data_IF_546803206001
#
_entry.id   IF_546803206001
#
_cell.length_a   1.000
_cell.length_b   1.000
_cell.length_c   1.000
_cell.angle_alpha   90.00
_cell.angle_beta   90.00
_cell.angle_gamma   90.00
#
_symmetry.space_group_name_H-M   'P 1'
#
loop_
_entity.id
_entity.type
_entity.pdbx_description
1 polymer ?
#
# COMPACT_ATOMS: atom_id res chain seq x y z
N UNK A 1 14.35 -80.68 -57.09
CA UNK A 1 13.59 -80.73 -58.53
C UNK A 1 12.67 -79.60 -57.68
N UNK A 2 12.40 -78.33 -58.48
CA UNK A 2 11.71 -76.99 -58.33
C UNK A 2 10.39 -77.28 -59.20
N UNK A 3 8.77 -76.64 -58.76
CA UNK A 3 9.08 -75.23 -58.38
C UNK A 3 7.42 -74.65 -57.68
N UNK A 4 7.34 -73.31 -56.94
CA UNK A 4 6.89 -72.68 -56.77
C UNK A 4 5.50 -73.07 -55.89
N UNK A 5 4.91 -72.41 -54.55
CA UNK A 5 4.16 -71.01 -54.53
C UNK A 5 3.67 -70.93 -52.98
N UNK A 6 3.94 -69.39 -52.80
CA UNK A 6 4.00 -68.07 -53.23
C UNK A 6 4.97 -67.30 -51.94
N UNK A 7 4.59 -66.12 -51.99
CA UNK A 7 4.85 -64.82 -51.10
C UNK A 7 3.70 -64.38 -51.03
N UNK A 8 2.97 -63.75 -49.43
CA UNK A 8 3.32 -62.32 -49.74
C UNK A 8 3.98 -61.90 -47.97
N UNK A 9 4.35 -60.68 -47.44
CA UNK A 9 4.88 -59.45 -48.49
C UNK A 9 3.30 -58.50 -47.59
N UNK A 10 3.14 -57.79 -46.67
CA UNK A 10 3.14 -56.67 -46.58
C UNK A 10 1.66 -56.25 -46.65
N UNK A 11 1.04 -56.02 -45.18
CA UNK A 11 -0.24 -54.67 -44.67
C UNK A 11 -0.02 -54.87 -43.55
N UNK A 12 -0.62 -53.51 -43.10
CA UNK A 12 -1.40 -52.82 -43.59
C UNK A 12 -0.54 -50.69 -43.28
N UNK A 13 -1.16 -50.35 -44.39
CA UNK A 13 -0.69 -48.93 -43.56
C UNK A 13 -1.81 -48.09 -44.07
N UNK A 14 -2.28 -46.58 -43.44
CA UNK A 14 -2.91 -45.95 -43.43
C UNK A 14 -4.60 -46.31 -42.45
N UNK A 15 -4.61 -46.06 -41.38
CA UNK A 15 -5.88 -45.51 -40.79
C UNK A 15 -5.48 -44.78 -39.45
N UNK A 16 -5.25 -43.26 -39.78
CA UNK A 16 -5.68 -42.32 -38.48
C UNK A 16 -5.52 -41.15 -39.01
N UNK A 17 -6.67 -40.54 -40.51
CA UNK A 17 -6.66 -39.63 -40.66
C UNK A 17 -8.20 -40.14 -41.61
N UNK A 18 -8.90 -38.51 -41.26
CA UNK A 18 -10.61 -39.18 -41.64
C UNK A 18 -11.56 -39.22 -41.02
N UNK A 19 -11.78 -38.66 -39.78
CA UNK A 19 -13.46 -38.92 -39.53
C UNK A 19 -13.51 -37.53 -38.29
N UNK A 20 -13.15 -36.28 -38.31
CA UNK A 20 -13.92 -35.60 -37.99
C UNK A 20 -14.97 -34.53 -38.97
N UNK A 21 -16.01 -35.07 -38.60
CA UNK A 21 -17.76 -34.06 -39.60
C UNK A 21 -18.80 -34.65 -38.94
N UNK A 22 -19.75 -33.97 -38.11
CA UNK A 22 -20.98 -33.97 -37.90
C UNK A 22 -21.44 -35.51 -36.63
N UNK A 23 -21.21 -34.55 -35.57
CA UNK A 23 -22.13 -34.37 -34.61
C UNK A 23 -21.84 -33.59 -33.12
N UNK A 24 -22.54 -32.76 -32.24
CA UNK A 24 -22.83 -32.46 -30.96
C UNK A 24 -21.54 -31.19 -30.63
N UNK A 25 -22.38 -30.30 -30.92
CA UNK A 25 -21.53 -28.66 -30.42
C UNK A 25 -21.28 -29.05 -28.55
N UNK A 26 -20.89 -30.21 -28.39
CA UNK A 26 -20.80 -30.02 -26.35
C UNK A 26 -19.52 -31.23 -26.59
N UNK A 27 -18.60 -30.93 -26.97
CA UNK A 27 -16.86 -31.45 -26.04
C UNK A 27 -15.93 -30.96 -27.06
N UNK A 28 -15.76 -29.94 -26.53
CA UNK A 28 -14.48 -28.77 -26.64
C UNK A 28 -13.87 -27.89 -25.18
N UNK A 29 -14.01 -28.63 -23.86
CA UNK A 29 -13.19 -28.17 -23.03
C UNK A 29 -12.35 -29.12 -22.36
N UNK A 30 -11.34 -28.67 -21.27
CA UNK A 30 -10.48 -29.40 -21.28
C UNK A 30 -9.64 -30.58 -22.16
N UNK A 31 -9.35 -30.67 -23.06
CA UNK A 31 -8.26 -31.54 -23.47
C UNK A 31 -6.84 -30.19 -23.36
N UNK A 32 -6.70 -30.06 -22.51
CA UNK A 32 -5.33 -29.61 -21.81
C UNK A 32 -4.81 -31.11 -22.62
N UNK A 33 -3.79 -30.92 -23.23
CA UNK A 33 -2.76 -31.92 -23.89
C UNK A 33 -1.79 -32.25 -22.76
N UNK A 34 -2.59 -34.28 -22.83
CA UNK A 34 -1.44 -34.69 -21.37
C UNK A 34 -0.04 -35.14 -21.68
N UNK A 35 1.02 -34.13 -21.33
CA UNK A 35 2.13 -33.74 -22.25
C UNK A 35 2.88 -32.44 -22.51
N UNK A 36 1.51 -31.61 -22.48
CA UNK A 36 1.88 -30.34 -22.78
C UNK A 36 2.23 -29.63 -21.79
N UNK A 37 3.54 -28.61 -21.47
CA UNK A 37 3.66 -28.12 -20.42
C UNK A 37 3.11 -26.49 -20.52
N UNK A 38 3.32 -25.96 -20.65
CA UNK A 38 2.26 -24.79 -21.50
C UNK A 38 0.90 -24.60 -21.35
N UNK A 39 0.68 -23.61 -20.07
CA UNK A 39 -1.10 -23.70 -19.57
C UNK A 39 -1.32 -24.80 -18.68
N UNK A 40 -0.25 -25.26 -17.95
CA UNK A 40 -0.39 -26.24 -16.99
C UNK A 40 -0.93 -25.37 -15.50
N UNK A 41 -1.65 -25.76 -14.99
CA UNK A 41 -2.18 -24.78 -13.87
C UNK A 41 -1.43 -25.60 -12.49
N UNK A 42 -0.85 -26.83 -12.41
CA UNK A 42 0.04 -27.28 -11.45
C UNK A 42 1.19 -26.91 -11.08
N UNK A 43 1.66 -25.95 -12.41
CA UNK A 43 3.34 -25.43 -12.35
C UNK A 43 3.36 -24.28 -11.61
N UNK A 44 2.26 -23.38 -11.41
CA UNK A 44 2.20 -22.43 -11.19
C UNK A 44 2.83 -21.14 -12.00
N UNK A 45 3.21 -19.88 -11.30
CA UNK A 45 3.50 -18.71 -11.91
C UNK A 45 4.78 -19.01 -12.97
N UNK A 46 4.63 -18.19 -14.14
CA UNK A 46 5.92 -17.89 -15.24
C UNK A 46 6.79 -17.27 -14.68
N UNK A 47 6.84 -16.52 -13.61
CA UNK A 47 7.58 -15.82 -12.74
C UNK A 47 8.45 -16.75 -11.66
N UNK A 48 7.71 -17.60 -11.48
CA UNK A 48 8.68 -19.02 -10.38
C UNK A 48 9.05 -19.81 -11.22
N UNK A 49 10.46 -19.94 -10.14
CA UNK A 49 11.37 -20.96 -10.91
C UNK A 49 11.16 -22.13 -10.28
N UNK A 50 11.53 -23.50 -10.95
CA UNK A 50 10.89 -24.83 -10.50
C UNK A 50 11.83 -25.42 -11.35
N UNK A 51 12.30 -26.92 -10.81
CA UNK A 51 12.61 -27.82 -11.66
C UNK A 51 11.63 -28.75 -12.81
N UNK A 52 10.90 -28.19 -12.92
CA UNK A 52 9.97 -28.82 -14.27
C UNK A 52 9.68 -27.96 -15.06
N UNK A 53 9.66 -28.32 -16.69
CA UNK A 53 9.27 -27.36 -17.72
C UNK A 53 8.04 -26.71 -17.44
N UNK A 54 7.84 -25.49 -18.13
CA UNK A 54 6.66 -24.76 -18.79
C UNK A 54 5.78 -24.28 -17.36
N UNK A 55 4.70 -23.13 -17.64
CA UNK A 55 4.42 -22.40 -16.37
C UNK A 55 2.95 -22.63 -16.71
N UNK A 56 2.20 -21.66 -15.87
CA UNK A 56 0.63 -21.78 -15.59
C UNK A 56 -0.11 -21.29 -16.76
N UNK A 57 0.67 -19.90 -17.67
CA UNK A 57 -0.14 -19.33 -18.71
C UNK A 57 0.81 -20.12 -19.98
N UNK A 58 -0.77 -20.13 -20.98
CA UNK A 58 -0.18 -20.65 -21.86
C UNK A 58 0.40 -19.82 -22.80
N UNK A 59 0.18 -18.91 -22.80
CA UNK A 59 0.50 -17.84 -24.10
C UNK A 59 1.98 -17.19 -23.43
N UNK A 60 1.85 -16.84 -22.14
CA UNK A 60 3.47 -16.25 -21.78
C UNK A 60 4.65 -17.85 -22.28
N UNK A 61 3.99 -18.70 -21.61
CA UNK A 61 4.83 -20.23 -21.89
C UNK A 61 5.54 -20.66 -23.25
N UNK A 62 4.50 -19.96 -24.05
CA UNK A 62 4.65 -20.19 -25.62
C UNK A 62 5.36 -19.49 -26.07
N UNK A 63 5.47 -18.14 -25.51
CA UNK A 63 6.87 -17.09 -26.29
C UNK A 63 7.83 -17.79 -25.50
N UNK A 64 8.26 -17.82 -23.96
CA UNK A 64 9.67 -18.14 -23.62
C UNK A 64 10.05 -19.26 -24.42
N UNK A 65 9.01 -20.53 -23.94
CA UNK A 65 9.13 -21.26 -24.89
C UNK A 65 10.10 -21.85 -26.64
N UNK A 66 9.84 -20.34 -26.87
CA UNK A 66 9.51 -19.99 -28.70
C UNK A 66 11.27 -19.34 -28.94
N UNK A 67 11.68 -18.83 -27.56
CA UNK A 67 12.75 -18.78 -27.42
C UNK A 67 14.00 -19.72 -26.79
N UNK A 68 13.43 -20.03 -26.12
CA UNK A 68 14.49 -21.24 -25.54
C UNK A 68 13.30 -22.50 -24.94
N UNK A 69 13.86 -23.80 -25.94
CA UNK A 69 13.30 -24.55 -25.90
C UNK A 69 13.15 -25.46 -24.35
N UNK A 70 14.97 -25.04 -23.57
CA UNK A 70 15.01 -25.79 -22.43
C UNK A 70 13.94 -25.15 -21.75
N UNK A 71 12.86 -24.49 -21.40
CA UNK A 71 11.97 -23.47 -20.72
C UNK A 71 10.96 -24.94 -20.97
N UNK A 72 10.79 -25.91 -22.08
CA UNK A 72 10.04 -26.44 -21.87
C UNK A 72 10.35 -28.21 -22.00
N UNK A 73 10.97 -28.55 -22.46
CA UNK A 73 12.21 -29.81 -22.46
C UNK A 73 12.59 -30.12 -21.03
N UNK A 74 13.03 -29.28 -20.23
CA UNK A 74 14.12 -29.58 -19.30
C UNK A 74 13.67 -28.90 -17.98
N UNK A 75 13.30 -27.76 -17.68
CA UNK A 75 13.52 -27.01 -16.14
C UNK A 75 13.27 -25.66 -16.71
N UNK A 76 12.07 -25.25 -15.14
CA UNK A 76 11.79 -23.63 -15.89
C UNK A 76 12.75 -23.28 -14.85
N UNK A 77 13.94 -22.67 -15.51
CA UNK A 77 15.01 -21.73 -14.64
C UNK A 77 15.22 -20.41 -14.47
N UNK A 78 15.88 -19.47 -14.09
CA UNK A 78 16.05 -18.23 -13.96
C UNK A 78 16.29 -17.51 -15.21
N UNK A 79 16.54 -18.44 -16.24
CA UNK A 79 16.29 -17.76 -17.40
C UNK A 79 15.24 -18.06 -18.23
N UNK A 80 14.47 -19.04 -17.61
CA UNK A 80 13.42 -18.69 -18.33
C UNK A 80 12.22 -17.98 -17.47
N UNK A 81 12.66 -17.54 -16.06
CA UNK A 81 11.85 -16.28 -15.64
C UNK A 81 12.21 -15.07 -16.12
N UNK A 82 13.66 -14.89 -16.59
CA UNK A 82 13.97 -13.88 -17.00
C UNK A 82 13.29 -13.47 -18.73
N UNK A 83 13.20 -14.49 -19.34
CA UNK A 83 12.35 -14.76 -20.64
C UNK A 83 11.39 -14.30 -20.73
N UNK A 84 10.25 -14.37 -19.79
CA UNK A 84 8.77 -14.18 -19.32
C UNK A 84 9.00 -12.82 -18.94
N UNK A 85 9.78 -12.06 -18.44
CA UNK A 85 9.39 -11.14 -17.62
C UNK A 85 10.15 -9.96 -19.24
N UNK A 86 10.62 -10.16 -20.30
CA UNK A 86 10.92 -9.80 -21.51
C UNK A 86 10.18 -10.16 -22.88
N UNK A 87 9.25 -10.98 -22.57
CA UNK A 87 8.43 -11.14 -23.59
C UNK A 87 6.45 -10.68 -22.86
N UNK A 88 6.59 -9.69 -24.19
CA UNK A 88 5.20 -8.99 -23.93
C UNK A 88 4.04 -9.60 -24.34
N UNK A 89 4.40 -11.24 -24.31
CA UNK A 89 2.97 -12.07 -24.09
C UNK A 89 2.84 -12.58 -22.35
N UNK A 90 3.34 -12.26 -21.74
CA UNK A 90 3.74 -12.61 -19.95
C UNK A 90 3.07 -11.44 -18.98
N UNK A 91 2.08 -10.31 -19.67
CA UNK A 91 1.50 -9.26 -19.05
C UNK A 91 2.20 -9.22 -17.27
N UNK A 92 3.78 -8.70 -17.60
CA UNK A 92 4.43 -8.73 -16.29
C UNK A 92 3.50 -7.03 -15.78
N UNK A 93 3.35 -7.16 -14.50
CA UNK A 93 2.76 -6.18 -13.48
C UNK A 93 3.72 -5.29 -13.23
N UNK A 94 4.40 -4.43 -13.39
CA UNK A 94 5.39 -3.15 -12.85
C UNK A 94 5.26 -3.52 -11.58
N UNK A 95 6.12 -3.53 -10.73
CA UNK A 95 6.34 -3.11 -8.61
C UNK A 95 5.26 -1.82 -8.65
N UNK A 96 4.83 -1.09 -7.65
CA UNK A 96 4.40 -0.10 -7.17
C UNK A 96 5.70 0.75 -6.88
N UNK A 97 6.50 0.03 -7.22
CA UNK A 97 7.97 1.26 -6.31
C UNK A 97 9.36 0.99 -7.24
N UNK A 98 8.64 1.25 -8.43
CA UNK A 98 9.74 0.87 -9.69
C UNK A 98 10.89 2.31 -9.72
N UNK A 99 10.74 2.93 -9.05
CA UNK A 99 11.33 4.59 -9.02
C UNK A 99 11.67 4.87 -7.67
N UNK A 100 12.40 5.79 -7.59
CA UNK A 100 12.58 6.48 -6.25
C UNK A 100 11.90 7.79 -5.96
N UNK A 101 10.49 8.00 -7.04
CA UNK A 101 9.30 8.53 -6.96
C UNK A 101 8.00 8.05 -6.55
N UNK A 102 8.00 6.99 -6.20
CA UNK A 102 7.06 6.07 -5.63
C UNK A 102 7.82 4.93 -4.93
N UNK A 103 8.85 5.14 -4.53
CA UNK A 103 9.47 4.58 -3.06
C UNK A 103 8.78 3.99 -2.19
N UNK A 104 8.51 2.37 -1.41
CA UNK A 104 7.98 2.07 -0.78
C UNK A 104 8.63 2.68 0.72
N UNK A 105 7.81 2.97 1.26
CA UNK A 105 8.41 3.61 2.96
C UNK A 105 8.45 2.32 3.51
N UNK A 106 9.48 2.11 4.38
CA UNK A 106 9.84 0.48 5.13
C UNK A 106 9.99 0.91 6.52
N UNK A 107 9.71 0.03 7.56
CA UNK A 107 10.22 -0.02 8.68
C UNK A 107 11.19 -1.57 9.30
N UNK A 108 11.25 -1.27 10.84
CA UNK A 108 11.87 -2.12 10.75
C UNK A 108 11.33 -3.81 10.97
N UNK A 109 11.79 -4.55 11.01
CA UNK A 109 11.44 -6.00 10.15
C UNK A 109 12.14 -6.79 9.57
N UNK A 110 10.85 -7.40 8.26
CA UNK A 110 11.08 -8.01 7.11
C UNK A 110 9.87 -7.85 6.10
N UNK A 111 10.83 -7.16 5.15
CA UNK A 111 10.19 -6.34 4.55
C UNK A 111 9.67 -7.59 2.96
N UNK A 112 8.97 -8.01 2.53
CA UNK A 112 9.11 -9.05 0.97
C UNK A 112 8.97 -7.95 -0.16
N UNK A 113 9.38 -8.41 -0.93
CA UNK A 113 9.92 -7.68 -2.23
C UNK A 113 9.26 -8.56 -3.36
N UNK A 114 9.50 -7.89 -4.70
CA UNK A 114 9.84 -8.25 -6.20
C UNK A 114 10.45 -7.56 -7.12
N UNK A 115 11.36 -8.13 -7.93
CA UNK A 115 11.73 -7.18 -8.77
C UNK A 115 10.89 -7.68 -10.19
N UNK A 116 10.37 -8.59 -10.32
CA UNK A 116 9.56 -9.10 -11.30
C UNK A 116 8.85 -8.25 -11.68
N UNK A 117 8.84 -7.64 -13.00
CA UNK A 117 7.93 -6.70 -14.05
C UNK A 117 9.23 -5.17 -13.90
N UNK A 118 9.87 -5.49 -12.74
CA UNK A 118 10.92 -4.17 -12.75
C UNK A 118 11.02 -3.80 -14.37
N UNK A 119 11.30 -2.35 -14.34
CA UNK A 119 12.21 -1.28 -15.07
C UNK A 119 13.95 -1.15 -14.72
N UNK A 120 14.96 -0.64 -15.82
CA UNK A 120 15.64 0.02 -14.54
C UNK A 120 15.94 1.48 -14.49
N UNK A 121 16.27 1.67 -13.68
CA UNK A 121 16.54 3.08 -13.22
C UNK A 121 17.21 4.31 -14.49
N UNK A 122 17.49 5.04 -14.44
CA UNK A 122 18.11 5.88 -15.22
C UNK A 122 19.18 6.07 -15.08
N UNK A 123 19.91 5.72 -14.02
CA UNK A 123 21.22 5.10 -13.80
C UNK A 123 21.39 3.87 -13.14
N UNK A 124 21.90 2.99 -14.04
CA UNK A 124 21.88 1.86 -13.66
C UNK A 124 23.53 1.37 -12.98
N UNK A 125 24.69 2.67 -13.69
CA UNK A 125 25.81 2.50 -13.20
C UNK A 125 26.05 2.74 -11.62
N UNK A 126 26.63 1.95 -10.57
CA UNK A 126 27.30 2.08 -9.40
C UNK A 126 28.74 1.75 -9.22
N UNK A 127 29.14 2.18 -8.58
CA UNK A 127 30.65 2.59 -8.25
C UNK A 127 31.05 0.51 -8.12
N UNK A 128 32.21 0.16 -8.71
CA UNK A 128 32.44 -0.78 -8.70
C UNK A 128 32.72 -1.53 -7.81
N UNK A 129 32.75 -1.01 -6.54
CA UNK A 129 33.00 -1.89 -4.98
C UNK A 129 31.32 -2.24 -4.53
N UNK A 130 30.67 -1.73 -5.13
CA UNK A 130 28.83 -2.17 -5.06
C UNK A 130 28.83 -3.32 -6.18
N UNK A 131 29.33 -3.58 -6.80
CA UNK A 131 28.55 -4.71 -8.65
C UNK A 131 30.28 -5.58 -7.95
N UNK A 132 30.74 -6.05 -7.01
CA UNK A 132 31.90 -6.69 -6.69
C UNK A 132 33.15 -6.85 -8.20
N UNK A 133 33.39 -8.02 -8.78
CA UNK A 133 34.57 -8.00 -9.74
C UNK A 133 34.03 -7.85 -10.84
N UNK A 134 32.52 -8.24 -11.48
CA UNK A 134 32.02 -8.73 -12.57
C UNK A 134 31.18 -8.05 -13.34
N UNK A 135 30.62 -6.92 -11.86
CA UNK A 135 29.44 -5.94 -12.74
C UNK A 135 30.14 -4.33 -11.88
N UNK A 136 29.19 -3.65 -12.68
CA UNK A 136 29.16 -2.15 -11.91
C UNK A 136 27.45 -1.21 -12.55
N UNK A 137 26.82 -2.40 -12.66
CA UNK A 137 25.51 -1.95 -12.47
C UNK A 137 24.62 -2.84 -11.78
N UNK A 138 23.37 -1.92 -11.81
CA UNK A 138 22.47 -2.61 -10.71
C UNK A 138 20.89 -2.06 -11.89
N UNK A 139 20.29 -3.16 -12.34
CA UNK A 139 19.25 -3.41 -12.84
C UNK A 139 17.39 -3.93 -12.45
N UNK A 140 16.80 -3.76 -12.80
CA UNK A 140 15.03 -4.05 -12.76
C UNK A 140 15.24 -4.27 -11.36
N UNK A 141 15.36 -2.65 -10.69
CA UNK A 141 15.68 -2.12 -9.93
C UNK A 141 13.88 -1.31 -8.99
N UNK A 142 13.95 -2.15 -7.42
CA UNK A 142 12.74 -1.56 -6.71
C UNK A 142 13.04 -0.78 -5.49
N UNK A 143 12.85 0.35 -4.88
CA UNK A 143 12.78 1.23 -4.18
C UNK A 143 12.23 1.46 -3.03
N UNK A 144 12.84 1.54 -1.45
CA UNK A 144 12.10 1.95 -0.64
C UNK A 144 12.81 2.97 0.17
N UNK A 145 12.02 3.78 0.81
CA UNK A 145 12.31 4.83 1.46
C UNK A 145 12.27 4.44 3.70
N UNK A 146 13.98 4.67 3.60
CA UNK A 146 13.54 3.93 5.35
C UNK A 146 14.03 5.31 6.02
N UNK A 147 13.51 5.79 7.27
CA UNK A 147 13.69 6.66 8.12
C UNK A 147 13.96 5.73 9.55
N UNK A 148 15.38 6.20 9.74
CA UNK A 148 15.80 6.08 11.20
C UNK A 148 15.21 6.63 12.58
N UNK A 149 14.88 5.76 13.54
CA UNK A 149 14.54 6.24 14.64
C UNK A 149 15.52 5.95 15.59
N UNK A 150 16.82 5.82 15.04
CA UNK A 150 18.41 5.55 16.12
C UNK A 150 19.23 6.97 15.80
N UNK A 151 20.01 7.41 16.04
CA UNK A 151 21.27 7.69 15.92
C UNK A 151 22.39 6.68 16.01
N UNK A 152 22.95 6.00 14.77
CA UNK A 152 23.85 4.52 15.40
C UNK A 152 24.14 3.93 14.06
N UNK A 153 23.35 2.90 14.08
CA UNK A 153 23.70 1.80 12.54
C UNK A 153 22.20 1.52 12.56
N UNK A 154 21.94 1.56 10.91
CA UNK A 154 20.86 0.27 10.36
C UNK A 154 21.40 -0.58 9.37
N UNK A 155 20.80 -2.21 10.12
CA UNK A 155 21.16 -3.02 8.79
C UNK A 155 20.16 -3.68 8.15
N UNK A 156 20.37 -3.55 6.38
CA UNK A 156 19.59 -4.01 5.77
C UNK A 156 20.15 -5.37 5.07
N UNK A 157 19.46 -6.24 5.25
CA UNK A 157 19.98 -7.82 5.02
C UNK A 157 19.22 -8.46 4.20
N UNK A 158 19.71 -9.18 2.75
CA UNK A 158 19.10 -10.20 2.64
C UNK A 158 18.59 -11.82 2.57
N UNK A 159 19.54 -11.94 4.01
CA UNK A 159 20.43 -13.34 3.84
C UNK A 159 18.85 -14.16 4.09
N UNK A 160 18.97 -15.40 3.17
CA UNK A 160 18.09 -16.68 3.10
C UNK A 160 17.80 -16.84 4.29
N UNK A 161 16.80 -16.55 5.00
CA UNK A 161 15.91 -17.45 6.25
C UNK A 161 15.88 -18.75 6.15
N UNK A 162 16.05 -19.47 7.76
CA UNK A 162 15.88 -20.97 7.42
C UNK A 162 14.34 -21.59 7.27
N UNK A 163 14.16 -21.61 5.75
CA UNK A 163 13.45 -22.71 5.76
C UNK A 163 12.81 -22.95 4.01
N UNK A 164 11.84 -23.21 4.06
CA UNK A 164 11.87 -24.40 2.21
C UNK A 164 11.34 -22.84 1.78
N UNK A 165 11.58 -22.44 0.84
CA UNK A 165 11.44 -21.07 0.11
C UNK A 165 12.25 -20.07 0.49
N UNK A 166 13.70 -20.18 0.68
CA UNK A 166 14.35 -19.39 1.13
C UNK A 166 14.66 -17.99 0.36
N UNK A 167 15.01 -16.53 0.85
CA UNK A 167 14.58 -15.22 0.33
C UNK A 167 15.64 -14.89 -0.88
N UNK A 168 15.66 -14.29 -1.94
CA UNK A 168 16.24 -13.74 -3.16
C UNK A 168 16.43 -14.98 -3.81
N UNK A 169 15.60 -15.30 -4.81
CA UNK A 169 16.04 -16.34 -5.49
C UNK A 169 16.50 -15.80 -6.88
N UNK A 170 16.95 -15.03 -6.42
CA UNK A 170 18.27 -14.15 -8.13
C UNK A 170 19.43 -13.55 -7.03
N UNK A 171 20.43 -12.95 -8.05
CA UNK A 171 21.69 -12.44 -7.08
C UNK A 171 21.38 -11.06 -6.70
N UNK A 172 21.22 -10.64 -6.12
CA UNK A 172 20.78 -9.09 -5.67
C UNK A 172 21.84 -7.85 -5.12
N UNK A 173 21.88 -7.18 -5.48
CA UNK A 173 22.66 -5.75 -5.05
C UNK A 173 21.62 -5.15 -4.77
N UNK A 174 22.26 -4.36 -3.23
CA UNK A 174 21.45 -3.61 -2.40
C UNK A 174 22.41 -1.94 -2.87
N UNK A 175 21.89 -0.80 -2.85
CA UNK A 175 22.51 0.60 -2.65
C UNK A 175 21.52 1.36 -1.88
N UNK A 176 22.32 1.96 -0.72
CA UNK A 176 21.68 2.67 -0.10
C UNK A 176 22.03 4.38 -0.47
N UNK A 177 21.24 5.47 -0.38
CA UNK A 177 21.27 6.92 -0.89
C UNK A 177 20.66 8.00 0.15
N UNK A 178 21.45 8.78 -0.32
CA UNK A 178 21.05 9.53 0.87
C UNK A 178 19.62 10.45 0.39
N UNK A 179 18.32 10.12 0.81
CA UNK A 179 17.25 11.09 0.06
C UNK A 179 16.98 12.31 -0.28
N UNK A 180 18.04 13.11 0.09
CA UNK A 180 17.99 14.74 -0.30
C UNK A 180 19.22 15.17 -1.32
N UNK A 181 20.05 13.81 -1.58
CA UNK A 181 21.07 14.22 -2.80
C UNK A 181 20.91 13.41 -3.62
N UNK A 182 20.79 11.84 -3.72
CA UNK A 182 20.62 10.97 -3.91
C UNK A 182 21.66 10.51 -4.46
N UNK A 183 23.04 10.67 -3.46
CA UNK A 183 24.64 10.12 -3.06
C UNK A 183 24.48 8.91 -2.41
N UNK A 184 25.29 7.82 -3.45
CA UNK A 184 25.63 6.78 -3.07
C UNK A 184 26.42 6.84 -1.41
N UNK A 185 25.64 6.62 -0.47
CA UNK A 185 26.29 6.49 0.99
C UNK A 185 26.96 5.04 1.51
N UNK A 186 26.53 4.03 0.87
CA UNK A 186 26.60 2.63 1.23
C UNK A 186 26.03 1.61 -0.16
N UNK A 187 26.85 0.77 -0.17
CA UNK A 187 26.14 -0.43 -0.74
C UNK A 187 26.82 -2.11 -0.44
N UNK A 188 26.29 -3.34 -1.21
CA UNK A 188 26.57 -4.42 -1.47
C UNK A 188 26.32 -5.64 -2.34
N UNK A 189 27.01 -6.37 -2.46
CA UNK A 189 26.56 -7.60 -3.50
C UNK A 189 26.77 -8.71 -2.53
N UNK A 190 27.75 -9.39 -2.31
CA UNK A 190 28.03 -10.37 -1.52
C UNK A 190 27.76 -9.78 0.48
N UNK A 191 27.11 -10.38 0.92
CA UNK A 191 27.42 -10.15 2.50
C UNK A 191 27.98 -10.80 3.62
N UNK A 192 29.08 -10.97 4.38
CA UNK A 192 30.20 -11.81 4.44
C UNK A 192 29.43 -12.88 5.73
N UNK A 193 29.30 -14.33 5.55
CA UNK A 193 28.21 -15.40 5.84
C UNK A 193 26.80 -15.06 5.57
N UNK A 194 26.33 -14.64 4.97
CA UNK A 194 25.21 -14.51 4.72
C UNK A 194 24.93 -15.32 3.11
N UNK A 195 25.75 -16.27 3.00
CA UNK A 195 25.43 -16.76 1.46
C UNK A 195 25.37 -16.74 0.53
N UNK A 196 26.46 -15.06 -0.02
CA UNK A 196 26.74 -14.56 -1.00
C UNK A 196 25.77 -13.66 -1.62
N UNK A 197 24.28 -13.26 -0.56
CA UNK A 197 23.25 -12.57 -0.76
C UNK A 197 23.99 -10.83 0.29
N UNK A 198 23.32 -9.84 0.15
CA UNK A 198 23.82 -8.83 0.68
C UNK A 198 23.40 -8.65 1.76
N UNK A 199 24.39 -7.92 2.52
CA UNK A 199 24.20 -7.14 4.18
C UNK A 199 24.85 -5.88 4.29
N UNK A 200 24.22 -4.65 3.70
CA UNK A 200 24.23 -3.45 4.30
C UNK A 200 24.36 -3.27 5.56
N UNK A 201 25.76 -2.56 6.25
CA UNK A 201 26.05 -1.88 7.92
C UNK A 201 25.90 -0.48 7.30
N UNK A 202 24.32 0.76 7.19
CA UNK A 202 24.84 2.12 7.42
C UNK A 202 25.09 2.60 8.57
N UNK A 203 25.74 4.12 8.42
CA UNK A 203 25.93 4.54 9.78
C UNK A 203 24.84 5.41 9.54
N UNK A 204 23.91 5.58 10.76
CA UNK A 204 22.80 6.46 10.25
C UNK A 204 22.34 7.52 11.42
N UNK A 205 21.73 8.60 11.70
CA UNK A 205 21.02 9.73 12.33
C UNK A 205 19.53 9.60 12.59
N UNK A 206 19.32 9.74 13.29
CA UNK A 206 17.82 10.07 14.17
C UNK A 206 17.50 10.39 13.37
N UNK A 207 15.87 10.42 12.38
CA UNK A 207 15.15 11.12 11.22
C UNK A 207 15.73 11.61 10.28
N UNK A 208 16.82 11.01 9.73
CA UNK A 208 17.57 11.23 8.39
C UNK A 208 16.90 10.31 7.64
N UNK A 209 16.65 10.32 6.11
CA UNK A 209 15.87 9.47 5.40
C UNK A 209 16.82 9.29 4.28
N UNK A 210 16.86 7.68 3.94
CA UNK A 210 17.46 7.50 3.09
C UNK A 210 16.72 6.23 2.00
N UNK A 211 16.99 6.66 0.47
CA UNK A 211 16.90 5.46 -0.33
C UNK A 211 17.45 4.00 -0.41
N UNK A 212 16.67 3.33 -0.32
CA UNK A 212 17.40 1.78 -0.59
C UNK A 212 16.83 1.25 -1.63
N UNK A 213 18.05 1.06 -2.46
CA UNK A 213 17.43 0.45 -4.11
C UNK A 213 17.96 -1.02 -4.32
N UNK A 214 17.31 -1.73 -4.31
CA UNK A 214 17.27 -3.26 -4.64
C UNK A 214 17.50 -3.75 -5.99
N UNK A 215 18.28 -4.58 -6.72
CA UNK A 215 17.78 -4.82 -7.96
C UNK A 215 18.88 -5.65 -8.30
N UNK A 216 18.79 -6.30 -9.74
CA UNK A 216 19.62 -7.63 -10.11
C UNK A 216 21.31 -7.39 -10.28
N UNK A 217 22.18 -8.13 -10.08
CA UNK A 217 23.14 -7.98 -10.68
C UNK A 217 23.09 -8.04 -11.88
N UNK A 218 24.17 -8.20 -12.96
CA UNK A 218 23.14 -8.02 -14.96
C UNK A 218 21.21 -7.79 -14.50
N UNK A 219 20.93 -8.31 -15.87
CA UNK A 219 19.52 -7.67 -15.14
C UNK A 219 18.35 -9.30 -14.90
N UNK A 220 19.03 -9.96 -14.20
CA UNK A 220 18.43 -10.58 -13.27
C UNK A 220 16.97 -10.09 -12.40
N UNK A 221 16.38 -10.63 -12.79
CA UNK A 221 14.99 -10.35 -11.81
C UNK A 221 14.36 -11.85 -10.58
N UNK A 222 13.72 -11.30 -9.48
CA UNK A 222 13.10 -12.34 -8.30
C UNK A 222 12.54 -11.67 -7.53
N UNK A 223 12.14 -12.56 -6.66
CA UNK A 223 11.50 -12.51 -5.14
C UNK A 223 12.23 -12.04 -4.24
N UNK A 224 12.44 -11.54 -3.25
CA UNK A 224 13.19 -11.76 -1.55
C UNK A 224 12.52 -10.90 -0.81
N UNK A 225 13.32 -10.92 0.47
CA UNK A 225 13.10 -10.25 1.39
C UNK A 225 13.95 -9.63 2.10
N UNK A 226 13.71 -7.96 2.26
CA UNK A 226 15.01 -7.05 3.41
C UNK A 226 14.52 -7.46 5.01
N UNK A 227 15.61 -8.16 5.30
CA UNK A 227 15.50 -8.01 6.67
C UNK A 227 16.10 -6.75 7.36
N UNK A 228 15.17 -5.33 7.95
CA UNK A 228 16.01 -4.38 8.81
C UNK A 228 15.89 -4.35 10.63
N UNK A 229 16.89 -3.36 11.26
CA UNK A 229 16.69 -3.58 12.09
C UNK A 229 17.92 -2.75 12.45
N UNK A 230 17.87 -1.85 13.68
CA UNK A 230 18.48 -0.52 13.98
C UNK A 230 19.42 -0.64 15.45
N UNK A 231 20.29 -0.11 15.64
CA UNK A 231 20.99 -0.39 16.64
C UNK A 231 21.29 1.40 17.40
N UNK A 232 21.22 1.68 18.33
CA UNK A 232 21.84 3.00 18.48
C UNK A 232 21.37 3.68 19.74
N UNK A 233 21.41 5.25 20.19
CA UNK A 233 20.39 6.14 20.59
C UNK A 233 19.35 6.39 19.86
N UNK A 234 18.08 6.32 20.47
CA UNK A 234 16.82 6.49 20.00
C UNK A 234 16.65 8.16 20.12
N UNK A 235 15.52 8.58 18.81
CA UNK A 235 15.26 9.98 19.47
C UNK A 235 14.78 10.46 20.14
N UNK A 236 14.60 11.97 20.29
CA UNK A 236 13.64 12.21 21.34
C UNK A 236 12.28 11.86 21.37
N UNK A 237 11.52 11.27 22.38
CA UNK A 237 9.95 11.27 22.33
C UNK A 237 9.20 12.18 21.86
N UNK A 238 8.51 11.69 20.73
CA UNK A 238 7.40 11.88 20.24
C UNK A 238 6.63 13.47 21.43
N UNK A 239 6.11 14.44 20.51
CA UNK A 239 5.45 15.19 21.12
C UNK A 239 4.03 15.20 20.55
N UNK A 240 2.51 14.97 21.81
CA UNK A 240 1.43 14.63 21.85
C UNK A 240 1.12 13.39 21.71
N UNK A 241 2.35 12.60 21.86
CA UNK A 241 2.78 11.02 21.89
C UNK A 241 1.53 10.41 23.05
N UNK A 242 0.26 10.99 23.34
CA UNK A 242 -0.67 10.41 23.64
C UNK A 242 -1.54 11.39 24.05
N UNK A 243 -2.65 10.70 24.32
CA UNK A 243 -4.53 11.40 24.22
C UNK A 243 -4.58 12.43 24.90
N UNK A 244 -3.74 12.52 26.29
CA UNK A 244 -3.38 13.52 27.33
C UNK A 244 -2.87 14.85 27.05
N UNK A 245 -1.78 14.34 25.89
CA UNK A 245 -0.60 15.45 25.34
C UNK A 245 -0.99 16.32 24.02
N UNK A 246 -2.49 15.60 23.84
CA UNK A 246 -3.08 16.08 22.47
C UNK A 246 -2.93 17.80 21.81
N UNK A 247 -2.39 17.85 21.23
CA UNK A 247 -1.78 18.77 20.16
C UNK A 247 -3.48 20.02 20.24
N UNK A 248 -3.84 21.25 20.55
CA UNK A 248 -4.64 21.70 20.07
C UNK A 248 -4.24 22.59 18.47
N UNK A 249 -5.44 22.08 17.73
CA UNK A 249 -5.82 23.19 16.11
C UNK A 249 -7.01 23.71 16.46
N UNK A 250 -7.14 24.21 15.11
CA UNK A 250 -8.13 24.99 14.93
C UNK A 250 -9.09 24.09 13.75
N UNK A 251 -10.39 23.83 13.65
CA UNK A 251 -10.93 23.62 12.53
C UNK A 251 -10.58 24.41 11.38
N UNK A 252 -10.43 23.79 10.20
CA UNK A 252 -10.15 24.60 8.88
C UNK A 252 -9.11 24.83 8.80
N UNK A 253 -8.04 24.35 9.19
CA UNK A 253 -6.52 24.03 9.34
C UNK A 253 -5.73 22.68 8.81
N UNK A 254 -4.80 22.84 8.07
CA UNK A 254 -3.58 21.55 7.72
C UNK A 254 -2.36 21.90 8.70
N UNK A 255 -2.96 21.05 9.65
CA UNK A 255 -1.13 20.61 10.67
C UNK A 255 0.03 19.67 9.82
N UNK A 256 1.02 19.92 10.46
CA UNK A 256 2.80 18.98 9.79
C UNK A 256 2.08 17.73 11.00
N UNK A 257 2.35 16.45 10.75
CA UNK A 257 2.61 15.48 11.79
C UNK A 257 4.01 15.14 11.71
N UNK A 258 5.03 14.24 12.63
CA UNK A 258 5.58 13.73 12.37
C UNK A 258 5.70 12.40 13.44
N UNK A 259 6.30 11.41 13.34
CA UNK A 259 6.31 9.67 14.15
C UNK A 259 7.26 9.60 14.69
N UNK A 260 8.06 10.43 14.15
CA UNK A 260 9.72 9.80 14.71
C UNK A 260 9.79 10.27 16.80
N UNK A 261 10.35 8.83 17.03
CA UNK A 261 10.11 8.40 18.48
C UNK A 261 8.80 8.52 18.88
N UNK A 262 7.78 9.03 18.68
CA UNK A 262 6.76 8.30 18.97
C UNK A 262 6.15 6.62 18.92
N UNK A 263 5.31 6.39 20.02
CA UNK A 263 4.86 5.34 20.68
C UNK A 263 3.75 4.88 21.01
N UNK A 264 3.33 4.02 20.53
CA UNK A 264 1.94 3.31 20.09
C UNK A 264 1.02 3.14 21.35
N UNK A 265 0.62 4.39 21.57
CA UNK A 265 -0.39 4.65 22.84
C UNK A 265 -1.74 4.45 22.38
N UNK A 266 -3.05 3.99 23.37
CA UNK A 266 -4.05 3.54 23.58
C UNK A 266 -5.17 2.94 22.29
N UNK A 267 -4.18 2.52 21.65
CA UNK A 267 -5.18 2.22 20.46
C UNK A 267 -6.57 1.22 20.21
N UNK A 268 -7.38 1.59 20.21
CA UNK A 268 -8.85 1.17 20.13
C UNK A 268 -8.77 0.12 18.73
N UNK A 269 -8.46 0.55 17.86
CA UNK A 269 -8.75 -0.19 15.91
C UNK A 269 -7.90 -1.38 16.30
N UNK A 270 -7.71 -2.12 17.27
CA UNK A 270 -6.59 -3.63 17.57
C UNK A 270 -5.64 -2.89 16.37
N UNK A 271 -4.71 -1.95 16.55
CA UNK A 271 -3.42 -2.14 15.79
C UNK A 271 -2.29 -1.75 16.68
N UNK A 272 -0.86 -2.20 16.14
CA UNK A 272 -0.01 -1.54 16.41
C UNK A 272 1.03 -0.66 15.90
N UNK A 273 0.52 0.38 15.23
CA UNK A 273 0.78 1.47 14.94
C UNK A 273 1.59 2.50 15.61
N UNK A 274 2.27 3.16 15.68
CA UNK A 274 3.12 4.96 15.90
C UNK A 274 1.73 5.61 15.97
N UNK A 275 1.90 6.68 16.86
CA UNK A 275 0.60 7.29 17.07
C UNK A 275 0.84 8.96 17.60
N UNK A 276 0.08 10.18 17.30
CA UNK A 276 0.23 11.09 17.75
C UNK A 276 -0.97 11.68 17.60
N UNK A 277 -1.60 12.05 18.41
CA UNK A 277 -3.18 12.95 19.28
C UNK A 277 -2.89 14.40 18.88
N UNK A 278 -4.02 14.49 18.15
CA UNK A 278 -4.75 16.04 17.89
C UNK A 278 -5.43 16.37 18.57
N UNK A 279 -5.85 17.82 19.13
CA UNK A 279 -7.33 18.13 19.67
C UNK A 279 -8.06 18.59 18.40
N UNK A 280 -9.28 19.23 17.85
CA UNK A 280 -9.68 20.07 17.67
C UNK A 280 -10.97 20.46 18.83
N UNK A 281 -11.19 21.82 18.93
CA UNK A 281 -12.23 21.99 19.60
C UNK A 281 -13.19 22.40 17.89
N UNK A 282 -14.25 22.17 18.12
CA UNK A 282 -15.78 22.04 17.36
C UNK A 282 -15.80 23.43 17.02
N UNK A 283 -16.58 23.99 16.11
CA UNK A 283 -17.23 25.43 16.37
C UNK A 283 -17.92 25.52 16.99
N UNK A 284 -18.14 27.16 16.80
CA UNK A 284 -19.46 27.47 18.10
C UNK A 284 -20.77 26.89 17.82
N UNK A 285 -20.89 26.27 16.31
CA UNK A 285 -21.97 25.73 15.86
C UNK A 285 -21.89 24.49 15.29
N UNK A 286 -22.87 23.60 15.03
CA UNK A 286 -23.02 22.33 14.89
C UNK A 286 -22.93 21.71 13.33
N UNK A 287 -22.07 21.01 13.05
CA UNK A 287 -21.59 20.89 11.48
C UNK A 287 -20.86 19.64 11.19
N UNK A 288 -20.65 19.40 10.17
CA UNK A 288 -20.07 18.30 10.08
C UNK A 288 -18.07 18.28 9.74
N UNK A 289 -17.46 17.85 10.32
CA UNK A 289 -15.88 17.51 10.51
C UNK A 289 -15.79 16.75 9.62
N UNK A 290 -14.78 17.61 8.60
CA UNK A 290 -14.16 15.99 7.45
C UNK A 290 -12.61 16.18 7.98
N UNK A 291 -12.36 15.16 8.22
CA UNK A 291 -10.60 14.87 8.39
C UNK A 291 -9.58 14.16 7.54
N UNK A 292 -8.83 14.20 7.07
CA UNK A 292 -8.13 13.60 5.86
C UNK A 292 -6.43 13.65 6.38
N UNK A 293 -5.95 12.86 6.20
CA UNK A 293 -4.35 12.56 5.67
C UNK A 293 -3.80 12.68 4.97
N UNK A 294 -3.13 13.69 4.45
CA UNK A 294 -2.74 13.83 3.48
C UNK A 294 -0.93 14.02 3.44
N UNK A 295 -0.26 14.13 2.24
CA UNK A 295 0.99 14.61 2.30
C UNK A 295 1.88 13.51 3.16
N UNK A 296 1.67 12.08 3.35
CA UNK A 296 1.69 11.11 4.41
C UNK A 296 2.92 10.41 3.37
N UNK A 297 4.08 10.17 3.62
CA UNK A 297 5.53 9.33 3.32
C UNK A 297 4.95 7.67 3.20
N UNK A 298 4.07 7.42 3.76
CA UNK A 298 3.77 5.63 4.48
C UNK A 298 1.89 5.73 4.56
N UNK A 299 1.65 4.78 4.29
CA UNK A 299 0.20 4.52 4.27
C UNK A 299 -0.35 4.81 6.17
N UNK A 300 -1.49 5.62 6.03
CA UNK A 300 -1.71 6.12 7.89
C UNK A 300 -3.34 6.67 7.81
N UNK A 301 -3.66 5.80 9.19
CA UNK A 301 -4.95 5.86 9.86
C UNK A 301 -4.89 7.58 10.31
N UNK A 302 -6.15 7.58 10.62
CA UNK A 302 -6.63 8.45 11.65
C UNK A 302 -7.93 7.28 11.74
N UNK A 303 -7.94 7.99 13.67
CA UNK A 303 -8.30 7.09 14.45
C UNK A 303 -9.51 8.23 15.31
N UNK A 304 -10.76 8.67 15.22
CA UNK A 304 -11.22 9.79 15.70
C UNK A 304 -12.44 9.40 17.14
N UNK A 305 -12.45 10.55 18.16
CA UNK A 305 -12.74 9.72 19.34
C UNK A 305 -13.48 11.41 19.73
N UNK A 306 -14.71 10.83 19.88
CA UNK A 306 -15.45 12.16 20.25
C UNK A 306 -15.76 12.42 21.88
N UNK A 307 -15.70 13.15 22.97
CA UNK A 307 -15.22 13.24 23.45
C UNK A 307 -14.08 12.90 24.48
N UNK A 308 -13.94 12.32 25.63
CA UNK A 308 -12.42 12.16 26.31
C UNK A 308 -11.31 10.91 25.55
N UNK A 309 -10.73 10.42 25.92
CA UNK A 309 -9.80 9.84 25.63
C UNK A 309 -10.47 8.11 25.97
N UNK A 310 -11.65 7.66 26.82
CA UNK A 310 -11.96 6.68 26.97
C UNK A 310 -13.76 6.55 26.38
N UNK A 311 -13.84 7.52 25.57
CA UNK A 311 -14.66 7.24 24.54
C UNK A 311 -14.95 6.69 23.82
N UNK A 312 -15.76 6.72 22.91
CA UNK A 312 -16.33 5.82 21.85
C UNK A 312 -15.09 5.99 20.01
N UNK A 313 -14.27 5.16 20.03
CA UNK A 313 -13.16 5.48 18.58
C UNK A 313 -13.63 5.27 18.05
N UNK A 314 -13.56 5.78 16.23
CA UNK A 314 -13.78 5.68 15.34
C UNK A 314 -12.74 5.54 13.74
N UNK A 315 -12.39 4.39 13.03
CA UNK A 315 -11.58 4.01 12.90
C UNK A 315 -11.36 4.18 11.07
N UNK A 316 -10.57 4.87 10.44
CA UNK A 316 -10.92 4.63 9.12
C UNK A 316 -10.00 3.31 8.51
N UNK A 317 -9.89 3.25 7.50
CA UNK A 317 -8.32 2.10 6.93
C UNK A 317 -7.73 2.72 6.87
N UNK A 318 -6.62 2.07 6.96
CA UNK A 318 -4.94 2.62 6.79
C UNK A 318 -4.87 2.82 4.72
N UNK A 319 -4.39 3.65 4.81
CA UNK A 319 -4.42 4.22 3.19
C UNK A 319 -3.66 5.58 2.95
N UNK A 320 -2.94 5.53 1.53
CA UNK A 320 -1.98 6.36 1.03
C UNK A 320 -2.99 7.93 0.81
N UNK A 321 -2.05 8.85 1.26
CA UNK A 321 -2.93 10.40 0.58
C UNK A 321 -4.18 10.43 -0.97
N UNK A 322 -2.90 9.58 -2.04
CA UNK A 322 -3.85 9.10 -3.12
C UNK A 322 -5.28 8.18 -2.71
N UNK A 323 -5.32 7.77 -2.15
CA UNK A 323 -6.30 6.53 -1.89
C UNK A 323 -7.36 6.91 -0.10
N UNK A 324 -6.91 7.66 0.60
CA UNK A 324 -7.02 8.07 1.88
C UNK A 324 -8.48 8.66 1.29
N UNK A 325 -10.04 8.33 1.56
CA UNK A 325 -10.90 8.63 2.02
C UNK A 325 -11.57 9.29 2.79
N UNK A 326 -11.77 11.28 2.76
CA UNK A 326 -11.98 11.47 3.79
C UNK A 326 -12.87 11.27 4.61
N UNK A 327 -12.57 11.50 6.10
CA UNK A 327 -13.60 10.62 7.49
C UNK A 327 -14.66 11.97 7.83
N UNK A 328 -15.90 11.78 7.75
CA UNK A 328 -17.00 12.63 7.68
C UNK A 328 -17.45 12.30 9.14
N UNK A 329 -17.71 13.34 9.94
CA UNK A 329 -18.89 13.19 11.56
C UNK A 329 -19.21 14.29 11.85
N UNK A 330 -20.99 14.11 11.98
CA UNK A 330 -21.46 15.43 12.33
C UNK A 330 -21.10 15.62 14.08
N UNK A 331 -20.77 17.02 14.38
CA UNK A 331 -20.59 17.59 15.58
C UNK A 331 -21.35 18.09 16.15
N UNK A 332 -21.73 18.24 17.09
CA UNK A 332 -22.38 19.28 18.01
C UNK A 332 -21.74 20.40 18.30
N UNK A 333 -22.08 21.85 18.35
CA UNK A 333 -21.35 22.98 19.10
C UNK A 333 -20.52 22.69 20.10
N UNK A 334 -19.07 23.22 20.68
CA UNK A 334 -18.61 23.59 20.99
C UNK A 334 -17.86 21.86 22.10
N UNK A 335 -18.21 20.50 21.49
CA UNK A 335 -18.11 19.42 21.47
C UNK A 335 -16.54 19.35 21.25
N UNK A 336 -15.24 18.64 22.09
CA UNK A 336 -14.07 18.43 21.79
C UNK A 336 -13.99 17.03 20.75
N UNK A 337 -13.45 17.21 19.70
CA UNK A 337 -13.09 15.99 19.02
C UNK A 337 -11.57 15.90 19.23
N UNK A 338 -11.02 14.42 19.59
CA UNK A 338 -9.31 14.19 19.43
C UNK A 338 -9.34 13.11 17.71
N UNK A 339 -7.92 13.56 17.68
CA UNK A 339 -7.56 12.67 16.25
C UNK A 339 -6.56 12.40 16.54
N UNK A 340 -6.37 10.68 16.28
CA UNK A 340 -5.08 10.37 16.26
C UNK A 340 -4.91 10.22 14.87
N UNK A 341 -3.25 10.40 15.36
CA UNK A 341 -2.71 9.63 13.35
C UNK A 341 -2.04 9.13 13.74
N UNK A 342 -1.72 7.58 12.81
CA UNK A 342 -0.65 6.07 13.44
C UNK A 342 -0.65 5.93 12.06
N UNK A 343 0.82 4.91 11.63
CA UNK A 343 1.15 4.59 10.64
C UNK A 343 2.24 3.34 11.48
N UNK A 344 2.51 2.55 10.41
CA UNK A 344 3.47 0.98 10.36
C UNK A 344 4.81 1.68 10.53
N UNK A 345 4.82 2.88 10.63
CA UNK A 345 6.48 3.66 9.93
C UNK A 345 6.72 4.97 11.06
N UNK A 346 7.72 5.81 10.64
CA UNK A 346 8.00 6.91 11.03
C UNK A 346 8.28 7.85 10.08
N UNK A 347 6.05 7.91 9.79
CA UNK A 347 6.16 8.56 8.98
C UNK A 347 6.10 10.16 8.84
N UNK A 348 5.95 11.59 8.09
CA UNK A 348 5.48 12.64 8.27
C UNK A 348 4.60 12.86 7.78
N UNK A 349 3.85 14.00 7.41
CA UNK A 349 2.95 14.24 6.73
C UNK A 349 1.99 15.21 7.52
N UNK A 350 0.53 15.58 6.45
CA UNK A 350 -0.26 16.67 6.71
C UNK A 350 -1.44 16.05 7.29
N UNK A 351 -2.01 16.87 8.52
CA UNK A 351 -3.41 16.08 9.06
C UNK A 351 -4.20 17.51 8.53
N UNK A 352 -4.86 17.06 7.58
CA UNK A 352 -6.15 18.35 6.95
C UNK A 352 -7.09 18.32 7.76
N UNK A 353 -7.82 19.42 8.24
CA UNK A 353 -9.25 19.21 9.06
C UNK A 353 -10.10 20.54 8.20
N UNK A 354 -11.16 20.34 7.59
CA UNK A 354 -11.91 20.95 7.48
C UNK A 354 -13.56 21.10 8.45
N UNK A 355 -14.09 22.24 8.33
CA UNK A 355 -15.71 21.95 8.99
C UNK A 355 -16.81 23.01 7.93
N UNK A 356 -17.43 21.96 7.80
CA UNK A 356 -18.65 22.38 7.19
C UNK A 356 -20.08 22.57 8.00
N UNK A 357 -19.64 24.13 8.68
CA UNK A 357 -21.04 24.41 9.69
C UNK A 357 -21.99 24.28 9.32
N UNK A 358 -23.38 23.42 9.35
CA UNK A 358 -24.74 23.63 9.49
C UNK A 358 -25.05 24.69 9.81
N UNK A 359 -25.85 26.36 8.95
CA UNK A 359 -26.14 27.05 9.49
C UNK A 359 -26.85 27.16 10.51
N UNK A 360 -26.81 27.90 11.35
CA UNK A 360 -27.11 27.79 12.42
C UNK A 360 -28.80 27.96 12.13
N UNK A 361 -29.92 27.14 12.66
CA UNK A 361 -31.42 27.35 12.32
C UNK A 361 -32.09 27.91 13.81
N UNK A 362 -31.82 29.08 13.87
CA UNK A 362 -33.23 29.87 15.14
C UNK A 362 -34.48 29.79 14.99
N UNK A 363 -34.75 29.16 14.09
CA UNK A 363 -36.15 28.90 13.09
C UNK A 363 -36.33 27.05 13.54
N UNK A 364 -35.19 26.38 14.09
CA UNK A 364 -35.66 25.12 14.52
C UNK A 364 -35.89 25.25 15.84
N UNK A 365 -36.94 24.94 16.71
CA UNK A 365 -36.71 25.15 17.97
C UNK A 365 -37.54 24.31 19.22
N UNK A 366 -37.44 22.80 18.13
CA UNK A 366 -37.36 21.52 18.72
C UNK A 366 -36.21 20.93 18.32
N UNK A 367 -35.42 20.93 17.95
CA UNK A 367 -34.01 20.33 17.58
C UNK A 367 -34.30 18.83 17.26
N UNK A 368 -35.25 19.06 15.65
CA UNK A 368 -35.09 17.76 15.19
C UNK A 368 -35.05 17.90 13.32
N UNK A 369 -33.81 18.73 13.54
CA UNK A 369 -33.30 19.29 12.01
C UNK A 369 -34.08 19.71 10.57
N UNK A 370 -35.22 19.81 11.09
CA UNK A 370 -36.38 20.15 10.23
C UNK A 370 -37.27 21.52 10.80
N UNK A 371 -36.60 22.55 10.36
CA UNK A 371 -37.78 24.07 10.32
C UNK A 371 -39.40 23.44 10.02
N UNK A 372 -40.13 23.05 10.57
CA UNK A 372 -41.65 22.83 10.36
C UNK A 372 -42.67 23.17 11.59
N UNK A 373 -43.65 22.43 11.35
CA UNK A 373 -45.18 22.85 11.65
C UNK A 373 -44.84 22.49 13.77
N UNK A 374 -44.06 21.55 13.95
CA UNK A 374 -43.60 21.58 15.27
C UNK A 374 -42.80 22.96 15.53
N UNK A 375 -42.20 23.42 15.38
CA UNK A 375 -41.60 24.91 15.51
C UNK A 375 -42.49 25.97 15.28
N UNK A 376 -43.08 26.16 14.64
CA UNK A 376 -44.33 27.26 14.32
C UNK A 376 -45.90 26.78 15.63
N UNK A 377 -45.64 25.36 16.10
CA UNK A 377 -46.49 25.02 17.31
C UNK A 377 -45.85 25.94 18.79
N UNK A 378 -44.36 25.95 18.70
CA UNK A 378 -43.47 26.45 19.64
C UNK A 378 -43.52 27.84 19.64
N UNK A 379 -42.94 28.38 18.86
CA UNK A 379 -43.43 29.48 18.76
C UNK A 379 -44.78 30.71 18.87
N UNK A 380 -45.81 29.86 18.39
CA UNK A 380 -47.36 30.37 18.87
C UNK A 380 -47.52 29.63 20.16
N UNK A 381 -46.86 29.10 20.87
CA UNK A 381 -47.23 28.62 22.15
C UNK A 381 -46.22 29.49 23.28
N UNK A 382 -45.76 30.30 23.02
CA UNK A 382 -45.09 31.59 23.57
C UNK A 382 -45.02 32.88 23.59
N UNK A 383 -46.41 33.14 22.62
CA UNK A 383 -46.13 34.15 22.00
C UNK A 383 -46.83 35.03 22.60
N UNK A 384 -45.68 36.43 22.88
CA UNK A 384 -45.44 37.44 23.89
C UNK A 384 -44.44 37.49 25.12
N UNK A 385 -43.79 36.17 24.79
CA UNK A 385 -42.81 35.77 26.03
C UNK A 385 -41.46 35.75 25.44
N UNK A 386 -40.55 35.71 26.39
CA UNK A 386 -38.88 35.83 25.47
C UNK A 386 -38.40 34.59 25.13
N UNK A 387 -39.38 33.16 25.85
CA UNK A 387 -38.95 31.63 25.37
C UNK A 387 -39.30 31.00 24.52
N UNK A 388 -39.45 32.16 22.95
CA UNK A 388 -39.25 31.90 21.71
C UNK A 388 -38.71 33.12 21.02
N UNK A 389 -38.27 34.04 21.40
CA UNK A 389 -37.29 34.92 20.68
C UNK A 389 -36.24 34.22 19.44
N UNK A 390 -36.24 34.59 18.47
CA UNK A 390 -35.51 34.24 17.44
C UNK A 390 -34.88 35.12 16.73
N UNK A 391 -35.25 36.38 16.64
CA UNK A 391 -34.68 37.95 15.88
C UNK A 391 -33.70 38.59 17.12
N UNK A 392 -34.02 39.10 18.06
CA UNK A 392 -33.68 39.29 19.20
C UNK A 392 -34.51 40.00 19.59
N UNK A 393 -35.80 40.70 19.46
CA UNK A 393 -36.54 41.98 20.03
C UNK A 393 -36.82 41.79 21.69
N UNK A 394 -36.42 40.78 21.84
CA UNK A 394 -37.07 39.91 23.39
C UNK A 394 -38.32 39.85 23.56
N UNK A 395 -38.83 39.20 22.57
CA UNK A 395 -40.70 39.16 22.89
C UNK A 395 -40.67 38.16 21.03
N UNK A 396 -41.52 37.10 21.57
CA UNK A 396 -41.66 35.90 20.56
C UNK A 396 -43.20 36.33 19.60
N UNK A 397 -43.09 36.93 18.47
CA UNK A 397 -44.13 37.98 17.86
C UNK A 397 -43.99 37.29 16.31
N UNK A 398 -44.40 38.76 15.53
CA UNK A 398 -44.69 38.14 13.99
C UNK A 398 -43.79 38.13 13.29
N UNK A 399 -42.00 38.38 13.55
CA UNK A 399 -41.26 38.42 13.53
C UNK A 399 -40.48 36.93 13.50
N UNK A 400 -40.70 36.72 14.77
CA UNK A 400 -40.19 35.18 14.87
C UNK A 400 -40.76 34.43 13.81
N UNK A 401 -42.25 34.58 13.84
CA UNK A 401 -42.59 33.15 12.94
C UNK A 401 -42.41 33.73 11.66
N UNK A 402 -42.00 35.04 11.31
CA UNK A 402 -41.91 35.53 9.95
C UNK A 402 -40.50 34.36 9.63
N UNK A 403 -39.39 34.17 10.57
CA UNK A 403 -38.12 33.47 10.50
C UNK A 403 -38.55 32.33 9.87
N UNK A 404 -39.63 31.58 11.04
CA UNK A 404 -39.66 30.10 11.02
C UNK A 404 -40.62 30.01 9.50
N UNK A 405 -41.42 30.64 8.75
CA UNK A 405 -41.38 30.57 7.60
C UNK A 405 -40.78 30.68 6.38
N UNK A 406 -39.71 31.33 7.05
CA UNK A 406 -38.36 31.70 5.82
C UNK A 406 -38.06 30.63 5.60
N UNK A 407 -37.29 30.31 6.70
CA UNK A 407 -36.14 28.76 6.73
C UNK A 407 -36.82 27.50 6.47
N UNK A 408 -38.60 27.27 6.41
CA UNK A 408 -38.86 25.88 6.63
C UNK A 408 -38.10 25.35 5.30
N UNK A 409 -38.32 23.78 5.83
CA UNK A 409 -37.22 22.98 5.29
C UNK A 409 -36.58 22.08 5.92
N UNK A 410 -35.41 21.08 5.79
CA UNK A 410 -34.43 20.80 6.61
C UNK A 410 -33.50 21.72 6.80
N UNK A 411 -32.61 21.49 8.02
CA UNK A 411 -31.25 22.45 8.04
C UNK A 411 -30.36 22.02 7.22
N UNK A 412 -29.93 22.42 6.00
CA UNK A 412 -28.94 22.51 5.24
C UNK A 412 -28.34 23.85 4.59
#
# INVERSE_FOLDING_TARGET
MNPNVTRPSGRAELTAITRCLLLSSLLCASNAIAGDPCGNPALGSCFEVRPQPGCSDAACCTAVCGIDPFCCDVEWDYICRQGANDAPACNTRVPSNDTSANATFIGIGLIPFTTVGATDSDVVEIPAECGGIFGDEIRRDVWFEYRAAVTGSARFSLCPTTGSGAWADFDPIIVARDALSMEIIGCNDEGPGCAGYPVLDLGVAAGSRYFIQVGGHDAFIGGGAIRVTETGSPAPTAQHDTCADAASIASGTTVEFDLLGAARDNAMCSDALDDVWFRVLAAKDAGVLTVRVCGADAPSRVEVVVGDCDAKHMCSDIADCASFAPFEIEVAAGIEVLLRVASSARAAGTLETTFEGVPACPSDRNSDGLVNAADLSLVLAYWGTPEQDIDGDGLTNAADLSLVLAYWGGCS
#
